data_IF_359803552558
#
_entry.id   IF_359803552558
#
_cell.length_a   1.000
_cell.length_b   1.000
_cell.length_c   1.000
_cell.angle_alpha   90.00
_cell.angle_beta   90.00
_cell.angle_gamma   90.00
#
_symmetry.space_group_name_H-M   'P 1'
#
loop_
_entity.id
_entity.type
_entity.pdbx_description
1 polymer ?
#
# COMPACT_ATOMS: atom_id res chain seq x y z
N UNK A 1 -6.03 -15.39 -9.56
CA UNK A 1 -7.64 -14.41 -10.12
C UNK A 1 -8.38 -15.26 -11.01
N UNK A 2 -9.27 -14.53 -10.40
CA UNK A 2 -10.66 -14.51 -10.56
C UNK A 2 -11.82 -13.52 -11.09
N UNK A 3 -12.65 -13.73 -12.05
CA UNK A 3 -13.70 -13.03 -12.78
C UNK A 3 -14.97 -14.11 -12.52
N UNK A 4 -15.47 -13.57 -11.40
CA UNK A 4 -16.80 -14.60 -10.30
C UNK A 4 -17.76 -14.23 -11.73
N UNK A 5 -19.13 -15.38 -11.57
CA UNK A 5 -20.25 -14.92 -12.31
C UNK A 5 -21.23 -14.00 -11.40
N UNK A 6 -21.64 -12.89 -12.28
CA UNK A 6 -22.27 -11.44 -11.53
C UNK A 6 -23.52 -11.63 -11.15
N UNK A 7 -24.36 -12.35 -11.93
CA UNK A 7 -25.78 -12.38 -11.23
C UNK A 7 -26.24 -13.66 -10.47
N UNK A 8 -27.70 -13.08 -9.45
CA UNK A 8 -27.63 -13.79 -8.16
C UNK A 8 -28.63 -15.11 -8.89
N UNK A 9 -29.69 -14.55 -10.07
CA UNK A 9 -30.58 -14.97 -10.91
C UNK A 9 -30.36 -14.68 -12.06
N UNK A 10 -31.37 -15.50 -13.22
CA UNK A 10 -31.83 -15.31 -14.68
C UNK A 10 -32.71 -14.11 -14.64
N UNK A 11 -33.38 -13.67 -13.65
CA UNK A 11 -34.17 -12.38 -13.71
C UNK A 11 -33.41 -11.02 -13.42
N UNK A 12 -32.15 -11.40 -12.29
CA UNK A 12 -31.24 -10.24 -12.42
C UNK A 12 -30.38 -10.20 -13.29
N UNK A 13 -30.01 -11.27 -14.37
CA UNK A 13 -29.47 -10.80 -16.16
C UNK A 13 -30.99 -9.98 -16.71
N UNK A 14 -31.98 -9.93 -16.69
CA UNK A 14 -33.01 -9.56 -17.70
C UNK A 14 -33.25 -8.14 -16.90
N UNK A 15 -33.54 -8.02 -15.79
CA UNK A 15 -33.88 -7.17 -15.03
C UNK A 15 -32.14 -6.02 -15.21
N UNK A 16 -31.03 -5.95 -15.08
CA UNK A 16 -29.92 -5.27 -15.74
C UNK A 16 -29.54 -5.35 -17.27
N UNK A 17 -30.24 -6.08 -17.88
CA UNK A 17 -30.38 -5.96 -19.52
C UNK A 17 -31.29 -4.48 -19.91
N UNK A 18 -32.25 -4.87 -19.06
CA UNK A 18 -33.57 -3.59 -19.50
C UNK A 18 -33.16 -2.55 -18.98
N UNK A 19 -32.48 -2.58 -17.89
CA UNK A 19 -31.71 -0.97 -17.02
C UNK A 19 -30.66 0.13 -18.10
N UNK A 20 -30.41 -0.87 -19.01
CA UNK A 20 -29.23 -0.11 -20.06
C UNK A 20 -30.01 0.81 -20.85
N UNK A 21 -30.15 2.01 -20.91
CA UNK A 21 -31.16 2.64 -21.61
C UNK A 21 -30.66 3.00 -22.97
N UNK A 22 -29.12 2.15 -23.81
CA UNK A 22 -28.41 2.28 -24.68
C UNK A 22 -28.78 0.68 -25.35
N UNK A 23 -28.98 -0.25 -24.57
CA UNK A 23 -28.96 -1.82 -24.95
C UNK A 23 -27.35 -1.97 -24.43
N UNK A 24 -26.98 -3.32 -24.62
CA UNK A 24 -25.55 -3.81 -24.06
C UNK A 24 -24.55 -3.41 -25.13
N UNK A 25 -23.42 -2.71 -24.78
CA UNK A 25 -22.42 -2.68 -25.60
C UNK A 25 -22.13 -3.27 -26.06
N UNK A 26 -21.98 -4.92 -25.64
CA UNK A 26 -21.25 -6.19 -25.83
C UNK A 26 -22.78 -6.93 -25.90
N UNK A 27 -22.51 -8.43 -26.36
CA UNK A 27 -23.55 -9.55 -26.85
C UNK A 27 -22.76 -10.16 -25.80
N UNK A 28 -23.60 -10.96 -24.72
CA UNK A 28 -23.11 -11.66 -23.77
C UNK A 28 -23.46 -12.83 -24.03
N UNK A 29 -22.45 -13.44 -24.36
CA UNK A 29 -22.32 -14.83 -25.29
C UNK A 29 -21.99 -16.27 -23.75
N UNK A 30 -21.96 -15.54 -22.72
CA UNK A 30 -21.44 -16.58 -21.54
C UNK A 30 -22.58 -17.65 -21.44
N UNK A 31 -22.12 -19.03 -20.81
CA UNK A 31 -23.16 -19.92 -20.36
C UNK A 31 -23.47 -19.42 -18.79
N UNK A 32 -24.94 -20.15 -18.68
CA UNK A 32 -25.50 -19.56 -17.21
C UNK A 32 -24.81 -20.21 -16.05
N UNK A 33 -23.40 -20.91 -16.22
CA UNK A 33 -22.85 -21.09 -15.58
C UNK A 33 -22.14 -19.83 -14.79
N UNK A 34 -21.55 -19.11 -16.38
CA UNK A 34 -20.82 -18.59 -16.08
C UNK A 34 -21.09 -16.89 -15.81
N UNK A 35 -22.44 -17.24 -15.62
CA UNK A 35 -22.83 -15.42 -15.33
C UNK A 35 -23.92 -15.40 -14.06
N UNK A 36 -24.24 -16.38 -13.78
CA UNK A 36 -24.94 -16.91 -12.43
C UNK A 36 -24.65 -17.79 -11.35
N UNK A 37 -24.90 -17.30 -10.14
CA UNK A 37 -24.42 -17.95 -9.12
C UNK A 37 -25.59 -17.79 -7.95
N UNK A 38 -25.57 -18.52 -7.09
CA UNK A 38 -26.43 -18.18 -6.05
C UNK A 38 -25.47 -16.77 -5.64
N UNK A 39 -26.54 -15.99 -5.01
CA UNK A 39 -26.40 -14.62 -4.38
C UNK A 39 -25.27 -13.48 -5.47
N UNK A 40 -25.01 -14.15 -6.32
CA UNK A 40 -24.06 -13.34 -7.06
C UNK A 40 -22.55 -13.09 -7.11
N UNK A 41 -21.96 -12.34 -7.47
CA UNK A 41 -20.58 -11.96 -7.33
C UNK A 41 -19.76 -12.08 -5.75
N UNK A 42 -21.30 -10.95 -5.28
CA UNK A 42 -20.43 -11.01 -3.44
C UNK A 42 -20.42 -11.74 -2.53
N UNK A 43 -21.62 -12.84 -2.78
CA UNK A 43 -21.39 -14.14 -2.03
C UNK A 43 -20.39 -14.87 -2.83
N UNK A 44 -19.92 -14.93 -3.88
CA UNK A 44 -19.04 -15.82 -4.56
C UNK A 44 -17.80 -15.39 -4.07
N UNK A 45 -17.29 -14.01 -4.01
CA UNK A 45 -16.07 -13.55 -3.74
C UNK A 45 -15.83 -13.88 -2.27
N UNK A 46 -16.80 -13.48 -1.11
CA UNK A 46 -17.05 -13.70 -0.07
C UNK A 46 -16.53 -15.29 0.50
N UNK A 47 -16.95 -16.41 -0.01
CA UNK A 47 -16.81 -17.08 -0.18
C UNK A 47 -15.02 -18.02 -0.54
N UNK A 48 -14.54 -17.05 -1.59
CA UNK A 48 -13.24 -16.99 -1.76
C UNK A 48 -12.32 -16.65 -0.92
N UNK A 49 -13.03 -15.38 0.25
CA UNK A 49 -12.64 -14.71 1.53
C UNK A 49 -12.54 -15.54 2.22
N UNK A 50 -13.49 -16.49 2.72
CA UNK A 50 -13.50 -17.10 3.86
C UNK A 50 -12.53 -18.66 3.53
N UNK A 51 -12.55 -18.93 2.13
CA UNK A 51 -11.47 -20.23 1.64
C UNK A 51 -10.26 -19.74 2.01
N UNK A 52 -9.80 -18.53 1.37
CA UNK A 52 -8.16 -18.27 1.70
C UNK A 52 -8.02 -18.36 2.86
N UNK A 53 -8.63 -18.12 3.78
CA UNK A 53 -7.99 -18.37 5.70
C UNK A 53 -7.94 -19.44 5.43
N UNK A 54 -7.92 -20.65 5.41
CA UNK A 54 -7.18 -21.86 5.03
C UNK A 54 -6.23 -21.94 4.65
N UNK A 55 -5.93 -21.15 3.41
CA UNK A 55 -4.92 -20.79 2.14
C UNK A 55 -3.74 -20.06 2.76
N UNK A 56 -4.09 -18.77 3.58
CA UNK A 56 -3.29 -18.14 3.84
C UNK A 56 -2.20 -17.85 2.79
N UNK A 57 -0.94 -18.03 3.40
CA UNK A 57 0.51 -17.89 2.76
C UNK A 57 0.55 -19.03 1.43
N UNK A 58 -0.21 -20.00 1.10
CA UNK A 58 0.08 -20.67 -0.19
C UNK A 58 -0.37 -19.93 -0.83
N UNK A 59 -0.83 -18.92 -1.40
CA UNK A 59 -0.96 -17.81 -2.10
C UNK A 59 -0.73 -16.28 -1.77
N UNK A 60 -0.08 -16.15 -2.63
CA UNK A 60 1.08 -14.13 -2.23
C UNK A 60 -0.43 -13.33 -1.97
N UNK A 61 -0.80 -13.37 -2.98
CA UNK A 61 -2.11 -12.53 -3.50
C UNK A 61 -3.31 -13.31 -3.70
N UNK A 62 -4.56 -13.08 -3.50
CA UNK A 62 -6.06 -13.39 -3.93
C UNK A 62 -6.49 -12.35 -4.60
N UNK A 63 -7.16 -12.79 -5.96
CA UNK A 63 -7.84 -11.82 -6.45
C UNK A 63 -8.98 -12.11 -7.55
N UNK A 64 -9.94 -11.06 -7.81
CA UNK A 64 -11.34 -11.66 -8.15
C UNK A 64 -11.62 -9.89 -8.94
N UNK A 65 -12.21 -10.08 -10.03
CA UNK A 65 -13.24 -8.94 -11.02
C UNK A 65 -14.04 -8.89 -9.91
N UNK A 66 -14.68 -7.37 -10.22
CA UNK A 66 -16.05 -7.04 -10.00
C UNK A 66 -17.07 -6.28 -10.52
N UNK A 67 -18.10 -6.58 -10.70
CA UNK A 67 -19.10 -5.68 -11.79
C UNK A 67 -19.76 -4.98 -11.39
N UNK A 68 -20.21 -5.14 -10.02
CA UNK A 68 -21.11 -3.73 -9.14
C UNK A 68 -20.09 -3.28 -8.18
N UNK A 69 -20.20 -1.46 -8.11
CA UNK A 69 -19.69 -0.91 -6.80
C UNK A 69 -20.16 -1.47 -5.65
N UNK A 70 -21.88 -2.07 -5.04
CA UNK A 70 -22.01 -2.51 -4.01
C UNK A 70 -21.29 -3.69 -3.76
N UNK A 71 -21.23 -4.40 -4.61
CA UNK A 71 -20.37 -5.82 -4.27
C UNK A 71 -19.08 -5.96 -3.77
N UNK A 72 -18.66 -4.69 -4.21
CA UNK A 72 -16.70 -4.29 -3.51
C UNK A 72 -16.91 -4.20 -2.32
N UNK A 73 -18.30 -2.91 -1.76
CA UNK A 73 -18.20 -2.80 -0.39
C UNK A 73 -18.37 -4.05 0.81
N UNK A 74 -19.19 -5.23 -0.22
CA UNK A 74 -19.81 -5.85 1.02
C UNK A 74 -18.75 -6.80 1.09
N UNK A 75 -17.64 -6.99 0.06
CA UNK A 75 -16.78 -7.88 -0.27
C UNK A 75 -15.29 -7.02 1.00
N UNK A 76 -15.25 -6.02 1.18
CA UNK A 76 -14.22 -5.25 2.01
C UNK A 76 -15.00 -5.40 3.52
N UNK A 77 -16.14 -5.20 3.56
CA UNK A 77 -16.45 -5.41 4.55
C UNK A 77 -16.14 -7.07 4.84
N UNK A 78 -16.50 -7.63 4.57
CA UNK A 78 -16.55 -9.76 4.77
C UNK A 78 -14.43 -9.08 5.43
N UNK A 79 -13.84 -8.53 4.45
CA UNK A 79 -12.28 -8.69 4.88
C UNK A 79 -11.78 -7.80 5.92
N UNK A 80 -12.34 -6.76 6.44
CA UNK A 80 -12.27 -6.23 7.38
C UNK A 80 -13.11 -7.11 8.60
N UNK A 81 -13.79 -7.73 8.64
CA UNK A 81 -14.87 -8.77 9.59
C UNK A 81 -13.99 -9.67 10.11
N UNK A 82 -13.16 -10.20 8.82
CA UNK A 82 -12.30 -11.42 9.08
C UNK A 82 -10.20 -10.57 9.65
N UNK A 83 -10.29 -9.36 9.74
CA UNK A 83 -8.91 -8.71 10.54
C UNK A 83 -7.82 -9.15 9.07
N UNK A 84 -8.51 -8.61 8.09
CA UNK A 84 -7.80 -8.72 6.76
C UNK A 84 -7.61 -7.47 6.04
N UNK A 85 -6.57 -6.73 6.41
CA UNK A 85 -5.72 -5.37 5.98
C UNK A 85 -4.66 -5.09 5.43
N UNK A 86 -4.36 -5.90 5.01
CA UNK A 86 -3.78 -6.17 3.59
C UNK A 86 -4.40 -5.94 2.49
N UNK A 87 -5.19 -5.04 1.50
CA UNK A 87 -5.58 -5.19 0.65
C UNK A 87 -5.55 -4.10 -0.15
N UNK A 88 -6.14 -4.46 -1.74
CA UNK A 88 -5.89 -3.67 -2.63
C UNK A 88 -7.04 -3.15 -3.42
N UNK A 89 -7.80 -1.95 -4.06
CA UNK A 89 -8.59 -1.68 -5.52
C UNK A 89 -8.26 -1.20 -6.05
N UNK A 90 -8.66 -2.16 -7.27
CA UNK A 90 -8.09 -0.68 -8.61
C UNK A 90 -9.30 -0.86 -9.53
N UNK A 91 -9.56 -0.38 -10.64
CA UNK A 91 -10.88 0.10 -11.29
C UNK A 91 -10.42 0.22 -12.75
N UNK A 92 -10.90 -0.74 -13.67
CA UNK A 92 -11.31 -0.89 -15.31
C UNK A 92 -12.05 -0.18 -15.90
N UNK A 93 -11.59 1.10 -16.57
CA UNK A 93 -12.82 1.61 -17.05
C UNK A 93 -12.42 1.71 -18.67
N UNK A 94 -13.32 1.01 -19.42
CA UNK A 94 -13.62 0.88 -20.60
C UNK A 94 -15.12 1.74 -21.43
N UNK A 95 -14.81 2.61 -22.11
CA UNK A 95 -15.69 3.45 -22.44
C UNK A 95 -16.45 3.93 -21.57
N UNK A 96 -18.04 3.06 -21.43
CA UNK A 96 -18.99 3.17 -20.43
C UNK A 96 -18.99 2.11 -19.47
N UNK A 97 -18.06 0.99 -19.77
CA UNK A 97 -17.85 -0.07 -18.68
C UNK A 97 -17.37 0.02 -17.69
N UNK A 98 -17.42 0.07 -16.47
CA UNK A 98 -16.70 -0.06 -15.43
C UNK A 98 -16.67 -1.13 -14.91
N UNK A 99 -15.80 -1.97 -14.26
CA UNK A 99 -15.16 -2.97 -13.37
C UNK A 99 -14.14 -2.23 -12.41
N UNK A 100 -14.30 -3.19 -11.16
CA UNK A 100 -13.40 -2.83 -10.08
C UNK A 100 -12.42 -4.33 -10.00
N UNK A 101 -11.50 -4.09 -9.32
CA UNK A 101 -11.10 -5.44 -9.14
C UNK A 101 -10.24 -5.39 -7.41
N UNK A 102 -10.58 -6.10 -6.98
CA UNK A 102 -10.51 -6.30 -5.36
C UNK A 102 -8.93 -7.38 -5.63
N UNK A 103 -8.06 -7.06 -4.20
CA UNK A 103 -6.68 -7.91 -4.48
C UNK A 103 -6.63 -8.40 -2.71
N UNK A 104 -6.79 -9.48 -1.77
CA UNK A 104 -5.67 -9.43 -0.59
C UNK A 104 -4.47 -10.61 0.24
N UNK A 105 -4.45 -9.75 0.78
CA UNK A 105 -2.83 -11.51 1.39
C UNK A 105 -3.28 -10.85 2.53
N UNK A 106 -2.53 -12.23 2.95
CA UNK A 106 -2.12 -13.00 4.51
C UNK A 106 -0.33 -13.08 4.73
N UNK A 107 0.10 -12.36 3.35
CA UNK A 107 1.61 -11.95 3.35
C UNK A 107 1.73 -10.26 4.53
N UNK A 108 3.20 -10.54 4.29
CA UNK A 108 3.40 -9.16 5.11
C UNK A 108 4.14 -8.00 3.70
N UNK A 109 3.85 -9.03 2.33
CA UNK A 109 4.50 -7.85 0.95
C UNK A 109 3.27 -6.93 0.54
N UNK A 110 3.56 -5.64 0.60
CA UNK A 110 2.85 -4.36 0.46
C UNK A 110 2.69 -4.09 -0.53
N UNK A 111 1.11 -3.88 -1.55
CA UNK A 111 1.36 -3.17 -2.38
C UNK A 111 1.36 -1.67 -2.21
N UNK A 112 2.42 -0.86 -3.49
CA UNK A 112 1.93 1.09 -3.57
C UNK A 112 0.64 1.36 -3.47
N UNK A 113 0.80 2.81 -3.05
CA UNK A 113 -0.45 3.27 -3.23
C UNK A 113 -1.22 3.37 -4.45
N UNK A 114 -0.11 3.61 -5.75
CA UNK A 114 -0.31 3.69 -6.97
C UNK A 114 -1.15 2.31 -7.58
N UNK A 115 -1.05 1.39 -6.90
CA UNK A 115 -1.54 -0.13 -7.70
C UNK A 115 -2.67 -0.63 -6.42
N UNK A 116 -2.38 -0.03 -5.26
CA UNK A 116 -3.16 -0.34 -3.98
C UNK A 116 -4.73 0.17 -3.58
N UNK A 117 -4.50 1.68 -4.58
CA UNK A 117 -5.54 2.70 -3.83
C UNK A 117 -6.22 3.42 -5.21
N UNK A 118 -7.21 3.68 -5.70
CA UNK A 118 -8.53 4.60 -6.35
C UNK A 118 -8.38 5.41 -6.40
N UNK A 119 -8.48 6.80 -6.84
CA UNK A 119 -9.12 7.88 -6.64
C UNK A 119 -10.86 8.15 -6.97
N UNK A 120 -11.26 7.52 -6.18
CA UNK A 120 -12.65 7.77 -5.82
C UNK A 120 -12.99 7.84 -4.70
N UNK A 121 -14.04 9.73 -4.68
CA UNK A 121 -14.64 10.01 -3.33
C UNK A 121 -15.28 8.94 -2.98
N UNK A 122 -16.33 8.25 -3.34
CA UNK A 122 -17.69 7.14 -2.84
C UNK A 122 -16.44 6.31 -2.52
N UNK A 123 -15.73 5.79 -2.50
CA UNK A 123 -14.99 4.78 -1.94
C UNK A 123 -14.01 5.00 -1.07
N UNK A 124 -13.49 6.38 -0.65
CA UNK A 124 -12.48 6.64 0.51
C UNK A 124 -12.94 6.16 1.87
N UNK A 125 -14.34 6.44 2.24
CA UNK A 125 -14.23 5.39 3.44
C UNK A 125 -13.67 3.62 3.77
N UNK A 126 -13.87 3.06 2.78
CA UNK A 126 -13.60 1.43 2.30
C UNK A 126 -12.35 1.44 1.98
N UNK A 127 -11.30 2.78 1.76
CA UNK A 127 -10.10 2.96 1.22
C UNK A 127 -8.80 1.84 2.21
N UNK A 128 -7.84 0.86 1.76
CA UNK A 128 -7.05 0.48 2.61
C UNK A 128 -6.21 1.28 3.10
N UNK A 129 -5.14 1.78 3.77
CA UNK A 129 -4.36 2.27 4.46
C UNK A 129 -3.52 2.56 3.78
N UNK A 130 -3.03 4.01 3.55
CA UNK A 130 -1.91 4.11 2.52
C UNK A 130 -0.15 3.73 3.01
N UNK A 131 0.03 2.81 2.14
CA UNK A 131 1.25 2.40 2.27
C UNK A 131 2.73 3.29 1.67
N UNK A 132 2.27 4.50 1.52
CA UNK A 132 3.41 5.34 1.18
C UNK A 132 2.79 6.18 1.74
N UNK A 133 4.23 6.71 2.86
CA UNK A 133 3.98 8.25 3.02
C UNK A 133 4.63 9.42 2.88
N UNK A 134 4.64 10.43 2.79
CA UNK A 134 5.04 11.73 2.33
C UNK A 134 5.40 12.71 3.15
N UNK A 135 6.36 13.50 3.18
CA UNK A 135 7.13 14.19 3.86
C UNK A 135 8.15 15.23 2.84
N UNK A 136 7.62 16.88 3.14
CA UNK A 136 7.40 17.77 2.48
C UNK A 136 8.90 18.82 3.48
N UNK A 137 9.94 18.95 2.43
CA UNK A 137 11.10 19.67 3.14
C UNK A 137 11.17 20.94 2.49
N UNK A 138 11.24 22.30 3.29
CA UNK A 138 11.43 23.68 2.30
C UNK A 138 13.04 23.77 2.56
N UNK A 139 13.93 23.21 2.93
CA UNK A 139 14.93 23.81 3.17
C UNK A 139 16.40 22.94 2.45
N UNK A 140 15.93 21.82 1.83
CA UNK A 140 16.89 21.32 0.49
C UNK A 140 16.06 21.82 -0.36
N UNK A 141 17.59 22.78 -0.80
CA UNK A 141 17.86 23.16 -2.60
C UNK A 141 17.69 22.11 -3.33
N UNK A 142 17.65 21.07 -3.33
CA UNK A 142 17.65 19.72 -4.64
C UNK A 142 17.31 18.40 -3.92
N UNK A 143 16.58 17.54 -4.69
CA UNK A 143 16.16 16.34 -4.20
C UNK A 143 17.88 14.95 -3.68
N UNK A 144 18.93 15.80 -4.44
CA UNK A 144 20.27 14.70 -4.04
C UNK A 144 20.49 15.27 -2.86
N UNK A 145 20.61 16.45 -2.35
CA UNK A 145 21.04 16.85 -1.48
C UNK A 145 20.49 16.32 -0.18
N UNK A 146 19.00 16.59 -0.03
CA UNK A 146 18.02 15.96 0.74
C UNK A 146 18.13 14.64 0.92
N UNK A 147 19.27 13.36 -0.11
CA UNK A 147 18.91 12.51 -0.36
C UNK A 147 20.74 12.13 0.26
N UNK A 148 21.27 12.93 0.39
CA UNK A 148 22.87 12.67 0.91
C UNK A 148 22.43 12.75 2.63
N UNK A 149 21.80 14.00 3.00
CA UNK A 149 21.16 14.04 4.39
C UNK A 149 20.38 12.93 4.58
N UNK A 150 19.87 12.42 3.99
CA UNK A 150 18.63 10.94 4.30
C UNK A 150 19.68 9.94 4.54
N UNK A 151 20.72 9.77 3.46
CA UNK A 151 21.61 8.16 3.78
C UNK A 151 22.82 8.45 4.87
N UNK A 152 22.63 10.03 5.34
CA UNK A 152 23.83 10.65 6.83
C UNK A 152 22.77 10.00 7.99
N UNK A 153 21.28 9.79 7.98
CA UNK A 153 20.75 9.99 8.62
C UNK A 153 20.50 8.44 8.83
N UNK A 154 20.11 8.15 7.77
CA UNK A 154 20.00 6.06 7.66
C UNK A 154 21.13 5.21 8.25
N UNK A 155 22.62 5.67 8.00
CA UNK A 155 23.55 5.12 8.37
C UNK A 155 23.87 5.59 9.72
N UNK A 156 22.86 6.24 10.86
CA UNK A 156 23.40 6.44 11.82
C UNK A 156 22.50 5.75 12.36
N UNK A 157 21.19 4.47 12.29
CA UNK A 157 20.50 3.89 12.83
C UNK A 157 21.18 2.49 12.70
N UNK A 158 21.05 2.16 13.96
CA UNK A 158 22.03 0.69 14.30
C UNK A 158 20.99 -0.33 13.88
N UNK A 159 21.59 -1.48 12.64
CA UNK A 159 20.50 -2.50 12.36
C UNK A 159 19.49 -2.75 11.21
N UNK A 160 19.80 -1.12 10.50
CA UNK A 160 19.33 -0.65 9.40
C UNK A 160 20.52 -1.02 8.30
N UNK A 161 20.22 -1.96 7.18
CA UNK A 161 21.25 -2.31 6.32
C UNK A 161 20.09 -1.30 4.91
N UNK A 162 21.24 -0.68 4.04
CA UNK A 162 20.58 -0.15 2.93
C UNK A 162 21.08 -0.88 1.66
N UNK A 163 20.38 -0.88 0.61
CA UNK A 163 20.69 -1.82 -0.58
C UNK A 163 20.30 -0.77 -1.95
N UNK A 164 21.35 -0.32 -2.60
CA UNK A 164 20.99 0.52 -3.93
C UNK A 164 20.83 -0.60 -4.95
N UNK A 165 19.56 -0.95 -5.64
CA UNK A 165 19.43 -1.25 -6.89
C UNK A 165 19.90 -0.23 -7.78
N UNK A 166 20.42 -0.60 -8.70
CA UNK A 166 20.78 0.34 -10.24
C UNK A 166 19.76 -0.94 -10.84
N UNK A 167 18.67 -0.86 -11.32
CA UNK A 167 17.47 -1.61 -12.57
C UNK A 167 17.00 -0.44 -12.69
N UNK A 168 16.45 1.13 -12.08
CA UNK A 168 16.18 1.68 -13.10
C UNK A 168 15.90 3.28 -12.34
N UNK A 169 16.49 3.03 -11.60
CA UNK A 169 16.71 5.20 -10.76
C UNK A 169 17.75 5.12 -10.06
N UNK A 170 18.97 5.73 -10.13
CA UNK A 170 19.84 6.02 -8.92
C UNK A 170 19.40 6.26 -7.94
N UNK A 171 17.78 6.77 -7.59
CA UNK A 171 17.56 8.18 -6.65
C UNK A 171 16.08 6.88 -5.57
N UNK A 172 16.28 5.69 -5.96
CA UNK A 172 15.66 4.72 -4.52
C UNK A 172 16.69 3.88 -3.21
N UNK A 173 16.56 4.17 -2.70
CA UNK A 173 16.73 3.74 -1.20
C UNK A 173 16.49 2.50 -0.98
N UNK A 174 16.55 1.24 -1.08
CA UNK A 174 15.87 -0.21 -0.18
C UNK A 174 16.39 -0.14 1.16
N UNK A 175 15.74 -0.69 2.25
CA UNK A 175 16.25 -0.32 3.73
C UNK A 175 15.62 -1.72 4.12
N UNK A 176 16.53 -2.58 4.84
CA UNK A 176 15.96 -3.24 5.90
C UNK A 176 16.43 -3.41 7.03
N UNK A 177 15.60 -3.61 8.46
CA UNK A 177 16.13 -3.13 9.61
C UNK A 177 15.67 -4.65 9.85
N UNK A 178 16.21 -5.55 10.71
CA UNK A 178 16.06 -7.35 11.29
C UNK A 178 14.96 -6.78 12.63
N UNK A 179 15.21 -5.25 13.16
CA UNK A 179 14.47 -5.59 14.30
C UNK A 179 14.64 -3.91 14.52
N UNK A 180 13.50 -3.33 15.36
CA UNK A 180 13.66 -2.23 16.00
C UNK A 180 14.60 -1.30 16.86
N UNK A 181 15.39 -0.54 16.70
CA UNK A 181 15.81 0.06 17.56
C UNK A 181 16.00 1.51 17.48
N UNK A 182 15.40 2.11 16.42
CA UNK A 182 14.96 3.39 16.73
C UNK A 182 13.58 4.21 17.53
N UNK A 183 12.85 3.36 18.31
CA UNK A 183 12.03 3.63 18.94
C UNK A 183 12.56 4.30 20.33
N UNK A 184 12.07 5.37 21.23
CA UNK A 184 12.40 5.62 22.87
C UNK A 184 12.49 4.39 23.55
N UNK A 185 11.77 3.08 23.16
CA UNK A 185 11.85 1.98 24.08
C UNK A 185 12.60 0.92 23.71
N UNK A 186 12.82 1.10 22.54
CA UNK A 186 14.27 0.10 22.02
C UNK A 186 15.32 0.47 22.56
N UNK A 187 15.53 2.44 22.16
CA UNK A 187 16.94 2.64 22.71
C UNK A 187 17.39 2.84 24.24
N UNK A 188 15.82 2.88 25.43
CA UNK A 188 16.29 2.30 26.75
C UNK A 188 16.46 1.00 26.71
N UNK A 189 16.00 -0.42 26.51
CA UNK A 189 16.38 -1.65 26.33
C UNK A 189 17.45 -1.91 26.10
N UNK A 190 18.55 -1.67 25.07
CA UNK A 190 19.94 -1.57 24.87
C UNK A 190 20.41 -1.35 25.69
N UNK A 191 20.44 0.09 27.30
CA UNK A 191 20.93 -0.22 27.80
C UNK A 191 20.36 -1.20 29.35
N UNK A 192 19.62 -2.04 29.33
CA UNK A 192 19.46 -3.14 29.62
C UNK A 192 20.42 -4.33 29.19
N UNK A 193 21.51 -4.80 30.23
CA UNK A 193 22.29 -6.10 29.88
C UNK A 193 21.58 -7.29 29.05
N UNK A 194 21.81 -7.46 28.19
CA UNK A 194 20.99 -8.87 27.31
C UNK A 194 20.98 -10.05 28.04
N UNK A 195 19.85 -10.53 28.16
CA UNK A 195 20.04 -12.13 28.27
C UNK A 195 20.35 -12.77 27.13
N UNK A 196 21.59 -13.87 27.73
CA UNK A 196 21.97 -14.37 26.77
C UNK A 196 21.43 -15.59 26.85
N UNK A 197 20.15 -16.23 27.27
CA UNK A 197 18.98 -17.04 26.68
C UNK A 197 18.02 -16.69 25.88
N UNK A 198 18.35 -15.41 25.20
CA UNK A 198 17.26 -14.75 24.46
C UNK A 198 17.38 -15.53 22.94
N UNK A 199 16.32 -16.01 22.37
CA UNK A 199 16.57 -16.66 21.35
C UNK A 199 16.88 -16.18 19.88
N UNK A 200 17.40 -16.56 18.92
CA UNK A 200 18.21 -15.46 17.81
C UNK A 200 17.02 -15.02 16.87
N UNK A 201 17.35 -14.09 16.95
CA UNK A 201 15.87 -13.08 16.22
C UNK A 201 15.51 -13.77 14.53
N UNK A 202 14.62 -13.98 14.10
CA UNK A 202 14.13 -13.96 13.01
C UNK A 202 15.65 -13.75 11.71
N UNK A 203 15.83 -14.54 10.93
CA UNK A 203 16.74 -14.09 9.48
C UNK A 203 15.42 -13.24 8.84
N UNK A 204 14.62 -12.77 8.86
CA UNK A 204 14.01 -12.42 7.96
C UNK A 204 14.04 -10.74 8.60
N UNK A 205 13.89 -9.82 7.77
CA UNK A 205 13.53 -8.65 8.32
C UNK A 205 12.64 -8.11 9.17
N UNK A 206 12.01 -7.33 10.38
CA UNK A 206 11.16 -6.75 10.37
C UNK A 206 10.30 -5.74 9.68
N UNK A 207 11.43 -4.96 9.04
CA UNK A 207 10.77 -3.61 8.17
C UNK A 207 11.46 -4.00 7.10
N UNK A 208 10.74 -3.81 5.91
CA UNK A 208 11.54 -3.06 4.79
C UNK A 208 10.95 -2.11 3.78
N UNK A 209 11.43 -0.98 3.94
CA UNK A 209 10.79 0.22 3.31
C UNK A 209 11.43 0.57 1.85
N UNK A 210 11.19 1.45 1.37
CA UNK A 210 12.10 1.78 0.28
C UNK A 210 11.62 3.66 0.30
N UNK A 211 13.00 4.41 0.25
CA UNK A 211 12.95 5.76 0.22
C UNK A 211 13.09 6.63 -1.40
N UNK A 212 12.51 7.75 -1.48
CA UNK A 212 13.36 8.30 -2.47
C UNK A 212 12.89 9.79 -2.39
N UNK A 213 13.78 10.50 -2.53
CA UNK A 213 13.72 12.16 -2.25
C UNK A 213 13.25 12.68 -3.50
N UNK A 214 12.31 13.49 -4.15
CA UNK A 214 12.14 14.19 -5.32
C UNK A 214 12.10 15.74 -5.18
N UNK A 215 12.26 16.18 -6.50
CA UNK A 215 11.59 17.93 -6.51
C UNK A 215 10.23 17.81 -6.65
N UNK A 216 9.52 18.60 -5.93
CA UNK A 216 8.01 18.72 -6.19
C UNK A 216 7.72 20.08 -7.39
N UNK A 217 7.76 19.14 -8.69
CA UNK A 217 7.50 19.68 -10.00
C UNK A 217 5.91 20.31 -9.73
N UNK A 218 4.95 19.87 -9.10
CA UNK A 218 3.27 19.92 -9.24
C UNK A 218 3.22 21.36 -8.63
N UNK A 219 3.05 22.40 -9.34
CA UNK A 219 2.34 23.83 -8.93
C UNK A 219 1.89 23.98 -7.67
N UNK A 220 2.45 25.17 -6.96
CA UNK A 220 2.42 26.40 -6.52
C UNK A 220 4.26 26.88 -5.81
N UNK A 221 4.75 27.88 -7.37
CA UNK A 221 5.89 28.49 -7.12
C UNK A 221 5.04 29.50 -5.34
N UNK A 222 5.89 29.07 -4.47
CA UNK A 222 5.68 29.64 -3.09
C UNK A 222 6.82 31.25 -4.18
N UNK A 223 6.24 32.23 -2.96
CA UNK A 223 6.84 33.50 -3.76
C UNK A 223 8.15 33.63 -3.28
N UNK A 224 8.44 32.76 -2.96
CA UNK A 224 10.35 32.99 -2.96
C UNK A 224 10.81 32.20 -4.26
N UNK A 225 10.05 31.35 -5.19
CA UNK A 225 10.94 30.39 -6.35
C UNK A 225 11.19 29.04 -6.10
N UNK A 226 11.50 29.09 -4.41
CA UNK A 226 12.30 27.46 -4.16
C UNK A 226 11.46 26.53 -4.68
N UNK A 227 11.67 25.19 -5.28
CA UNK A 227 11.27 23.89 -5.34
C UNK A 227 11.85 23.68 -4.07
N UNK A 228 10.30 22.99 -3.40
CA UNK A 228 10.50 22.23 -2.34
C UNK A 228 10.78 20.42 -2.69
N UNK A 229 11.56 20.00 -1.50
CA UNK A 229 11.72 18.42 -1.90
C UNK A 229 10.98 17.59 -0.92
N UNK A 230 10.63 16.59 -1.81
CA UNK A 230 9.71 15.39 -1.27
C UNK A 230 10.03 14.34 -0.90
N UNK A 231 10.47 13.57 0.46
CA UNK A 231 10.91 12.42 1.02
C UNK A 231 9.37 11.29 0.58
N UNK A 232 9.30 10.30 0.03
CA UNK A 232 8.63 9.48 0.00
C UNK A 232 9.01 8.06 0.41
N UNK A 233 8.16 7.52 1.79
CA UNK A 233 8.53 6.37 2.21
C UNK A 233 7.65 5.08 1.82
N UNK A 234 7.56 4.23 1.36
CA UNK A 234 7.12 3.10 0.80
C UNK A 234 7.15 1.88 1.68
N UNK A 235 6.08 1.50 2.42
CA UNK A 235 6.26 -0.01 3.23
C UNK A 235 6.09 -0.72 2.34
N UNK A 236 6.84 -1.90 2.01
CA UNK A 236 7.19 -2.86 1.07
C UNK A 236 7.02 -4.14 1.81
N UNK A 237 7.82 -4.29 2.99
CA UNK A 237 7.56 -5.40 3.31
C UNK A 237 7.17 -5.49 5.24
N UNK A 238 6.04 -5.80 5.74
CA UNK A 238 6.34 -6.07 7.53
C UNK A 238 5.05 -6.43 8.22
N UNK A 239 4.97 -6.58 8.71
CA UNK A 239 3.37 -7.35 9.52
C UNK A 239 2.97 -5.94 10.34
N UNK A 240 3.77 -5.06 11.29
CA UNK A 240 3.61 -4.09 12.30
C UNK A 240 3.43 -2.97 11.09
N UNK A 241 2.38 -1.62 11.24
CA UNK A 241 2.18 -0.75 10.41
C UNK A 241 2.51 0.36 11.40
N UNK A 242 2.90 0.25 12.39
CA UNK A 242 2.96 1.20 13.96
C UNK A 242 4.55 1.18 14.20
N UNK A 243 5.64 -0.11 13.73
CA UNK A 243 6.72 -0.07 13.58
C UNK A 243 7.20 0.85 12.05
N UNK A 244 6.16 0.75 11.07
CA UNK A 244 6.65 1.59 9.46
C UNK A 244 6.42 2.91 9.92
N UNK A 245 5.16 3.49 10.46
CA UNK A 245 4.83 4.94 11.05
C UNK A 245 6.23 5.34 11.78
N UNK A 246 6.25 4.51 12.84
CA UNK A 246 7.61 4.96 13.96
C UNK A 246 8.94 5.28 13.59
N UNK A 247 9.37 4.42 12.37
CA UNK A 247 10.44 4.32 11.56
C UNK A 247 10.74 5.89 10.40
N UNK A 248 9.56 5.71 10.01
CA UNK A 248 9.66 6.98 9.26
C UNK A 248 9.54 8.21 10.21
N UNK A 249 8.66 8.29 10.93
CA UNK A 249 8.72 9.26 11.78
C UNK A 249 10.25 9.60 12.65
N UNK A 250 10.88 8.65 12.78
CA UNK A 250 12.61 8.74 13.36
C UNK A 250 13.51 9.22 12.37
N UNK A 251 13.25 8.85 11.12
CA UNK A 251 13.42 9.47 10.08
C UNK A 251 13.29 11.00 9.81
N UNK A 252 12.05 11.15 9.54
CA UNK A 252 12.05 12.58 9.18
C UNK A 252 12.56 13.75 10.02
N UNK A 253 12.43 13.08 11.97
CA UNK A 253 12.81 14.04 12.73
C UNK A 253 14.41 14.30 12.97
N UNK A 254 14.61 13.49 12.46
CA UNK A 254 16.46 13.08 12.29
C UNK A 254 16.72 14.26 10.85
N UNK A 255 16.36 13.90 10.05
CA UNK A 255 16.32 15.28 8.80
C UNK A 255 16.10 16.39 9.20
N UNK A 256 15.04 16.85 10.07
CA UNK A 256 14.38 18.37 10.09
C UNK A 256 15.39 19.11 11.05
N UNK A 257 15.97 17.84 12.05
CA UNK A 257 17.22 18.41 12.40
C UNK A 257 18.31 19.14 11.95
N UNK A 258 18.85 18.18 10.66
CA UNK A 258 19.81 18.24 9.73
C UNK A 258 19.56 19.75 8.74
N UNK A 259 18.42 19.75 8.62
CA UNK A 259 17.39 20.81 7.56
C UNK A 259 17.90 22.05 8.44
N UNK A 260 17.63 22.47 9.46
CA UNK A 260 17.89 23.49 10.51
C UNK A 260 18.67 23.89 10.36
N UNK A 261 20.01 23.05 10.10
CA UNK A 261 21.13 23.49 10.88
C UNK A 261 21.59 24.24 9.55
N UNK A 262 21.50 23.24 8.22
CA UNK A 262 21.52 24.30 6.81
C UNK A 262 21.38 25.51 6.94
N UNK A 263 19.74 25.94 7.38
CA UNK A 263 19.40 27.12 7.03
C UNK A 263 19.98 28.41 8.01
N UNK A 264 20.92 28.05 9.24
CA UNK A 264 21.75 28.85 10.22
C UNK A 264 22.96 28.99 9.56
N UNK A 265 23.36 28.37 8.65
CA UNK A 265 24.87 28.67 7.93
C UNK A 265 24.91 29.52 6.42
N UNK A 266 23.42 29.59 6.03
CA UNK A 266 23.43 30.86 4.93
C UNK A 266 23.32 31.83 5.87
#
# INVERSE_FOLDING_TARGET
MCNPPFYSSREEVLSSAEAKELGPSGICTGAETEMITPGGEAAFVRRMVQESLQLKDRCCWFTSMLGKMSSLTDVIQSLKSEKVDNYAITEFVQGKTRRWAIAWSFGDVHLPDSLARISNSALQSIMPSRNTLRQTYAQFQTAVEAKEALLKVLKSIDGVAITSRNLTSEDELLLHASQNTWSRAARRRKLIPEDPTAEPQSALPALVCRMRCSGNSSDTQDSSGHESVILECDWVQGKDRGLFESFVSHVARKLDTLARNLDVEM
#
